data_IF_360725056878
#
_entry.id   IF_360725056878
#
_cell.length_a   1.000
_cell.length_b   1.000
_cell.length_c   1.000
_cell.angle_alpha   90.00
_cell.angle_beta   90.00
_cell.angle_gamma   90.00
#
_symmetry.space_group_name_H-M   'P 1'
#
loop_
_entity.id
_entity.type
_entity.pdbx_description
1 polymer ?
#
# COMPACT_ATOMS: atom_id res chain seq x y z
N UNK A 1 -7.89 4.11 -7.70
CA UNK A 1 -7.84 5.18 -8.51
C UNK A 1 -8.35 5.87 -9.95
N UNK A 2 -9.64 5.81 -10.01
CA UNK A 2 -10.48 6.05 -10.75
C UNK A 2 -11.48 7.44 -10.78
N UNK A 3 -12.03 8.26 -11.31
CA UNK A 3 -12.97 8.80 -10.63
C UNK A 3 -14.47 8.21 -11.79
N UNK A 4 -15.62 8.44 -11.36
CA UNK A 4 -16.97 7.80 -12.30
C UNK A 4 -17.25 9.12 -13.16
N UNK A 5 -16.97 10.76 -12.95
CA UNK A 5 -17.60 11.50 -13.70
C UNK A 5 -16.56 12.30 -14.84
N UNK A 6 -14.94 12.33 -14.06
CA UNK A 6 -13.79 12.59 -14.86
C UNK A 6 -13.10 12.37 -14.82
N UNK A 7 -11.72 12.57 -15.81
CA UNK A 7 -10.37 12.38 -15.47
C UNK A 7 -9.94 13.40 -14.42
N UNK A 8 -9.10 12.82 -13.57
CA UNK A 8 -8.43 13.09 -12.28
C UNK A 8 -6.87 13.22 -12.64
N UNK A 9 -6.71 11.90 -13.06
CA UNK A 9 -5.04 11.84 -13.31
C UNK A 9 -4.85 13.30 -14.14
N UNK A 10 -4.03 13.91 -13.64
CA UNK A 10 -3.57 14.96 -14.75
C UNK A 10 -2.05 15.44 -14.09
N UNK A 11 -1.28 15.16 -15.51
CA UNK A 11 -0.03 15.03 -15.44
C UNK A 11 0.26 15.76 -16.76
N UNK A 12 1.60 16.87 -16.68
CA UNK A 12 2.13 17.33 -15.43
C UNK A 12 1.02 18.18 -14.30
N UNK A 13 1.06 18.03 -13.24
CA UNK A 13 0.20 18.92 -12.56
C UNK A 13 -0.21 20.23 -12.74
N UNK A 14 -1.37 20.55 -12.95
CA UNK A 14 -1.76 22.13 -13.83
C UNK A 14 -1.32 21.93 -14.93
N UNK A 15 -1.11 21.10 -15.69
CA UNK A 15 -1.51 20.75 -16.86
C UNK A 15 -2.60 21.04 -17.85
N UNK A 16 -3.46 21.06 -17.31
CA UNK A 16 -5.10 20.50 -17.54
C UNK A 16 -5.01 19.48 -18.84
N UNK A 17 -3.99 18.07 -18.82
CA UNK A 17 -4.18 17.14 -19.58
C UNK A 17 -4.60 15.67 -19.19
N UNK A 18 -5.38 14.96 -19.08
CA UNK A 18 -5.81 13.60 -18.49
C UNK A 18 -5.58 12.62 -18.95
N UNK A 19 -4.44 11.62 -19.11
CA UNK A 19 -4.10 10.35 -20.06
C UNK A 19 -4.45 9.35 -19.40
N UNK A 20 -5.53 9.05 -18.24
CA UNK A 20 -5.83 8.19 -17.35
C UNK A 20 -7.59 8.76 -16.94
N UNK A 21 -8.02 7.37 -17.44
CA UNK A 21 -9.41 7.86 -16.41
C UNK A 21 -10.24 7.21 -15.28
N UNK A 22 -9.51 5.60 -15.58
CA UNK A 22 -9.32 4.62 -14.42
C UNK A 22 -8.15 3.30 -14.44
N UNK A 23 -7.97 3.60 -13.31
CA UNK A 23 -6.86 2.16 -13.21
C UNK A 23 -7.37 0.96 -11.88
N UNK A 24 -7.22 0.29 -12.03
CA UNK A 24 -7.84 -1.40 -10.93
C UNK A 24 -6.67 -2.00 -11.03
N UNK A 25 -7.01 -3.42 -10.22
CA UNK A 25 -6.49 -4.46 -10.21
C UNK A 25 -8.05 -5.79 -10.28
N UNK A 26 -7.61 -6.19 -11.43
CA UNK A 26 -7.97 -7.31 -11.87
C UNK A 26 -7.84 -9.01 -11.42
N UNK A 27 -7.60 -9.18 -10.72
CA UNK A 27 -7.14 -11.07 -10.32
C UNK A 27 -8.10 -11.85 -10.59
N UNK A 28 -8.05 -12.85 -11.32
CA UNK A 28 -8.78 -14.39 -11.09
C UNK A 28 -8.04 -15.34 -10.83
N UNK A 29 -8.77 -16.73 -10.45
CA UNK A 29 -7.46 -18.43 -10.35
C UNK A 29 -8.71 -18.66 -9.82
N UNK A 30 -8.24 -20.16 -9.72
CA UNK A 30 -9.25 -21.48 -9.44
C UNK A 30 -8.58 -21.56 -8.23
N UNK A 31 -9.32 -22.61 -7.45
CA UNK A 31 -8.45 -23.26 -6.35
C UNK A 31 -8.69 -24.57 -6.70
N UNK A 32 -8.52 -25.15 -6.07
CA UNK A 32 -8.35 -26.59 -6.21
C UNK A 32 -9.40 -27.51 -5.96
N UNK A 33 -10.39 -27.12 -6.02
CA UNK A 33 -11.95 -27.84 -6.12
C UNK A 33 -12.12 -27.24 -7.33
N UNK A 34 -11.62 -26.65 -8.32
CA UNK A 34 -11.80 -26.12 -9.52
C UNK A 34 -13.14 -24.81 -9.54
N UNK A 35 -12.96 -24.41 -8.52
CA UNK A 35 -13.99 -23.29 -8.72
C UNK A 35 -13.23 -21.67 -8.91
N UNK A 36 -14.06 -20.95 -9.91
CA UNK A 36 -13.19 -19.80 -10.47
C UNK A 36 -13.57 -19.11 -9.38
N UNK A 37 -12.58 -18.17 -8.92
CA UNK A 37 -12.43 -17.05 -8.03
C UNK A 37 -11.92 -15.34 -8.69
N UNK A 38 -13.22 -14.33 -8.59
CA UNK A 38 -12.45 -13.10 -9.37
C UNK A 38 -12.83 -12.21 -8.33
N UNK A 39 -11.63 -10.94 -8.39
CA UNK A 39 -11.94 -9.64 -7.60
C UNK A 39 -11.74 -8.41 -9.13
N UNK A 40 -12.66 -7.72 -8.79
CA UNK A 40 -12.45 -6.71 -10.38
C UNK A 40 -13.14 -5.60 -10.04
N UNK A 41 -12.50 -4.37 -10.42
CA UNK A 41 -13.40 -2.94 -10.71
C UNK A 41 -13.20 -2.82 -11.72
N UNK A 42 -14.55 -2.48 -12.27
CA UNK A 42 -14.76 -1.92 -13.67
C UNK A 42 -14.80 -0.15 -13.41
N UNK A 43 -14.54 0.09 -14.73
CA UNK A 43 -14.87 1.92 -14.81
C UNK A 43 -15.93 2.01 -14.56
N UNK A 44 -16.48 2.83 -13.98
CA UNK A 44 -17.93 3.20 -13.58
C UNK A 44 -18.90 1.87 -12.80
N UNK A 45 -17.96 1.87 -11.91
CA UNK A 45 -18.52 0.31 -11.11
C UNK A 45 -19.93 0.62 -10.53
N UNK A 46 -20.55 -0.37 -10.54
CA UNK A 46 -22.20 -0.62 -9.94
C UNK A 46 -21.76 -1.24 -8.66
N UNK A 47 -20.65 -2.24 -8.10
CA UNK A 47 -20.32 -2.75 -6.91
C UNK A 47 -18.86 -2.25 -6.57
N UNK A 48 -18.46 -3.27 -5.55
CA UNK A 48 -17.09 -3.51 -4.53
C UNK A 48 -16.57 -4.75 -4.40
N UNK A 49 -15.05 -5.07 -5.19
CA UNK A 49 -15.24 -6.78 -5.10
C UNK A 49 -13.57 -6.54 -4.22
N UNK A 50 -13.51 -5.39 -3.41
CA UNK A 50 -12.40 -4.84 -2.94
C UNK A 50 -12.47 -3.81 -1.77
N UNK A 51 -11.83 -3.96 -0.92
CA UNK A 51 -11.70 -3.18 0.68
C UNK A 51 -10.63 -2.58 1.37
N UNK A 52 -10.08 -1.90 2.20
CA UNK A 52 -8.88 -1.49 2.90
C UNK A 52 -9.01 -2.06 4.07
N UNK A 53 -7.94 -2.19 4.20
CA UNK A 53 -6.90 -3.07 5.55
C UNK A 53 -6.64 -4.26 5.23
N UNK A 54 -5.43 -5.21 6.25
CA UNK A 54 -4.46 -6.34 6.20
C UNK A 54 -5.77 -7.76 6.61
N UNK A 55 -5.79 -8.48 5.91
CA UNK A 55 -6.75 -9.72 6.26
C UNK A 55 -6.00 -10.48 7.76
N UNK A 56 -6.60 -10.79 8.42
CA UNK A 56 -6.45 -12.00 9.69
C UNK A 56 -5.51 -12.67 9.06
N UNK A 57 -4.25 -13.25 9.53
CA UNK A 57 -3.24 -14.34 8.37
C UNK A 57 -3.85 -15.81 8.75
N UNK A 58 -4.90 -15.75 9.77
CA UNK A 58 -5.38 -17.39 9.87
C UNK A 58 -6.69 -17.76 9.54
N UNK A 59 -7.68 -16.94 9.19
CA UNK A 59 -8.64 -17.08 8.96
C UNK A 59 -9.04 -15.94 7.72
N UNK A 60 -8.25 -15.04 6.70
CA UNK A 60 -8.45 -14.24 5.85
C UNK A 60 -9.77 -13.69 5.86
N UNK A 61 -10.11 -13.28 6.98
CA UNK A 61 -11.32 -12.50 7.48
C UNK A 61 -11.04 -11.10 7.55
N UNK A 62 -11.33 -10.01 7.86
CA UNK A 62 -11.75 -8.70 8.15
C UNK A 62 -13.16 -8.38 8.34
N UNK A 63 -13.09 -6.83 9.28
CA UNK A 63 -14.94 -6.59 9.84
C UNK A 63 -14.65 -5.46 9.30
N UNK A 64 -16.19 -4.61 8.70
CA UNK A 64 -15.67 -3.33 8.79
C UNK A 64 -15.09 -2.27 9.18
N UNK A 65 -15.35 -2.81 10.54
CA UNK A 65 -14.56 -1.26 11.16
C UNK A 65 -13.37 -1.65 11.07
N UNK A 66 -12.66 -2.76 10.89
CA UNK A 66 -11.17 -2.93 10.79
C UNK A 66 -10.70 -2.06 9.36
N UNK A 67 -11.73 -2.51 8.01
CA UNK A 67 -11.60 -1.74 6.82
C UNK A 67 -11.64 -0.14 7.16
N UNK A 68 -12.17 0.49 7.75
CA UNK A 68 -12.43 1.89 8.25
C UNK A 68 -11.16 2.60 8.78
N UNK A 69 -10.71 1.83 9.38
CA UNK A 69 -9.42 2.28 10.15
C UNK A 69 -8.43 2.42 9.20
N UNK A 70 -8.09 1.16 8.24
CA UNK A 70 -7.47 1.58 6.75
C UNK A 70 -8.04 2.48 6.11
N UNK A 71 -8.56 2.89 5.85
CA UNK A 71 -8.85 3.69 4.39
C UNK A 71 -8.48 4.82 4.21
N UNK A 72 -7.40 4.62 3.78
CA UNK A 72 -6.47 5.91 4.37
C UNK A 72 -5.28 5.67 2.94
N UNK A 73 -4.43 6.37 2.56
CA UNK A 73 -3.11 6.49 2.34
C UNK A 73 -1.72 6.59 2.47
N UNK A 74 -0.69 6.41 2.64
CA UNK A 74 0.22 6.88 3.66
C UNK A 74 1.30 7.57 2.27
N UNK A 75 1.06 8.79 2.92
CA UNK A 75 2.02 9.50 1.47
C UNK A 75 3.46 9.82 2.51
N UNK A 76 4.75 9.80 1.81
CA UNK A 76 5.90 9.76 2.55
C UNK A 76 6.99 10.23 1.27
N UNK A 77 7.70 11.13 1.20
CA UNK A 77 8.88 11.54 0.64
C UNK A 77 10.35 10.91 1.07
N UNK A 78 11.27 10.81 -0.11
CA UNK A 78 12.68 10.62 0.21
C UNK A 78 13.10 11.60 1.42
N UNK A 79 12.74 13.14 1.08
CA UNK A 79 13.37 14.14 1.64
C UNK A 79 13.04 14.09 3.12
N UNK A 80 11.56 13.57 3.15
CA UNK A 80 11.14 13.93 4.92
C UNK A 80 12.41 12.89 5.71
N UNK A 81 12.53 11.12 4.63
CA UNK A 81 13.41 9.89 5.21
C UNK A 81 14.29 10.68 5.28
N UNK A 82 15.23 11.03 4.78
CA UNK A 82 16.84 12.23 4.74
C UNK A 82 16.84 13.04 5.90
N UNK A 83 15.75 13.44 5.88
CA UNK A 83 15.76 15.01 6.81
C UNK A 83 15.63 13.89 8.56
N UNK A 84 14.77 12.75 8.33
CA UNK A 84 14.32 12.24 10.02
C UNK A 84 16.47 11.51 10.34
N UNK A 85 16.34 10.77 9.21
CA UNK A 85 17.68 10.35 9.85
C UNK A 85 18.50 11.41 9.88
N UNK A 86 18.90 12.22 9.28
CA UNK A 86 20.00 13.21 9.79
C UNK A 86 20.17 13.68 10.90
N UNK A 87 18.39 14.27 11.39
CA UNK A 87 18.44 14.98 12.84
C UNK A 87 17.83 14.43 14.56
N UNK A 88 17.51 12.71 14.08
CA UNK A 88 16.59 12.57 14.92
C UNK A 88 16.93 12.64 16.16
N UNK A 89 18.45 12.72 16.54
CA UNK A 89 18.65 12.31 17.57
C UNK A 89 19.05 14.40 18.12
N UNK A 90 18.69 15.55 17.18
CA UNK A 90 18.23 16.57 17.10
C UNK A 90 17.12 16.78 18.31
N UNK A 91 17.45 17.49 19.61
CA UNK A 91 16.59 18.05 20.36
C UNK A 91 15.46 18.89 19.81
N UNK A 92 16.18 19.78 18.83
CA UNK A 92 15.14 20.83 18.04
C UNK A 92 14.06 20.37 17.08
N UNK A 93 14.43 19.16 16.66
CA UNK A 93 13.73 18.22 15.24
C UNK A 93 12.31 17.86 15.82
N UNK A 94 11.62 18.36 14.86
CA UNK A 94 10.48 17.97 14.61
C UNK A 94 9.72 16.65 13.83
N UNK A 95 9.77 15.68 13.98
CA UNK A 95 9.40 14.42 13.46
C UNK A 95 8.23 14.43 12.96
N UNK A 96 7.95 14.52 11.38
CA UNK A 96 6.61 14.39 10.44
C UNK A 96 5.85 13.46 11.08
N UNK A 97 4.44 13.75 11.27
CA UNK A 97 3.13 12.71 11.83
C UNK A 97 3.78 11.37 10.80
N UNK A 98 3.91 11.14 9.33
CA UNK A 98 3.75 10.07 8.76
C UNK A 98 4.91 9.30 9.23
N UNK A 99 6.43 10.14 9.78
CA UNK A 99 7.19 9.19 9.97
C UNK A 99 6.76 8.55 11.05
N UNK A 100 6.50 9.61 12.45
CA UNK A 100 6.09 8.85 13.86
C UNK A 100 4.94 7.91 13.59
N UNK A 101 3.98 8.02 12.86
CA UNK A 101 2.78 7.13 12.61
C UNK A 101 3.18 6.33 10.93
N UNK A 102 4.04 5.79 10.79
CA UNK A 102 4.50 4.94 9.67
C UNK A 102 3.45 3.78 9.81
N UNK A 103 2.59 2.78 8.72
CA UNK A 103 2.39 1.70 9.44
C UNK A 103 3.23 0.38 9.50
N UNK A 104 4.67 0.20 9.81
CA UNK A 104 4.93 -0.43 9.64
C UNK A 104 4.63 -1.71 10.44
N UNK A 105 3.45 -1.77 11.05
CA UNK A 105 3.31 -2.91 12.10
C UNK A 105 1.14 -3.10 11.77
N UNK A 106 0.68 -4.56 11.46
CA UNK A 106 -0.51 -4.55 12.24
C UNK A 106 -0.92 -5.07 13.16
N UNK A 107 -2.36 -5.26 14.12
CA UNK A 107 -2.50 -5.67 15.20
C UNK A 107 -2.36 -7.30 15.23
N UNK A 108 -1.12 -8.06 15.47
CA UNK A 108 -1.45 -9.08 16.19
C UNK A 108 -2.58 -9.55 17.08
N UNK A 109 -3.11 -8.87 17.63
CA UNK A 109 -4.47 -9.04 18.61
C UNK A 109 -6.01 -9.31 17.59
N UNK A 110 -5.58 -8.89 16.50
CA UNK A 110 -6.75 -8.94 15.38
C UNK A 110 -6.30 -10.01 14.91
N UNK A 111 -5.12 -10.68 15.16
CA UNK A 111 -4.79 -11.38 14.01
C UNK A 111 -4.27 -10.82 12.31
N UNK A 112 -3.76 -10.13 12.71
CA UNK A 112 -3.33 -9.06 11.64
C UNK A 112 -1.47 -9.44 11.53
N UNK A 113 -0.99 -9.58 10.47
CA UNK A 113 0.51 -9.79 10.24
C UNK A 113 1.20 -8.77 10.64
N UNK A 114 2.41 -8.95 11.78
CA UNK A 114 2.90 -8.10 12.75
C UNK A 114 3.47 -6.56 11.56
N UNK A 115 4.34 -8.10 10.21
CA UNK A 115 4.92 -6.89 9.54
C UNK A 115 4.16 -6.32 7.75
N UNK A 116 4.10 -4.96 7.88
CA UNK A 116 3.17 -4.34 6.96
C UNK A 116 3.61 -3.78 6.09
N UNK A 117 3.75 -2.25 6.26
CA UNK A 117 4.46 -1.38 5.90
C UNK A 117 6.15 -1.25 5.69
N UNK A 118 7.03 -1.54 4.92
CA UNK A 118 8.49 -1.49 5.11
C UNK A 118 8.98 -0.61 5.45
N UNK A 119 10.06 -0.94 6.43
CA UNK A 119 10.49 0.15 7.32
C UNK A 119 12.22 -0.85 7.16
N UNK A 120 13.18 0.31 7.42
CA UNK A 120 14.32 -0.23 8.36
C UNK A 120 14.72 0.13 9.47
N UNK A 121 15.00 -1.44 10.37
CA UNK A 121 15.23 -1.27 11.34
C UNK A 121 16.64 -0.71 11.73
N UNK A 122 17.06 0.33 12.07
CA UNK A 122 18.06 0.81 12.52
C UNK A 122 19.13 0.76 13.85
N UNK A 123 17.55 0.31 14.51
CA UNK A 123 18.42 0.15 16.30
C UNK A 123 18.46 -1.63 16.25
N UNK A 124 17.79 -2.21 15.47
CA UNK A 124 18.53 -3.51 15.16
C UNK A 124 17.80 -4.06 16.55
N UNK A 125 16.80 -3.37 17.41
CA UNK A 125 16.24 -4.29 18.50
C UNK A 125 15.05 -4.92 18.03
N UNK A 126 14.87 -5.98 17.19
CA UNK A 126 14.23 -6.94 17.03
C UNK A 126 12.86 -6.78 16.05
N UNK A 127 12.82 -5.71 15.31
CA UNK A 127 12.28 -5.37 13.89
C UNK A 127 10.77 -4.41 14.28
N UNK A 128 10.59 -3.93 15.63
CA UNK A 128 10.06 -2.55 15.75
C UNK A 128 10.02 -1.75 16.15
N UNK A 129 9.14 -1.07 14.97
CA UNK A 129 9.05 0.04 14.46
C UNK A 129 9.47 1.40 15.40
N UNK A 130 10.76 1.86 15.93
CA UNK A 130 10.89 3.12 16.50
C UNK A 130 11.33 4.40 15.95
N UNK A 131 10.61 5.14 15.34
CA UNK A 131 11.61 6.28 15.10
C UNK A 131 12.52 7.43 16.08
N UNK A 132 11.93 7.29 17.08
CA UNK A 132 13.00 7.87 18.18
C UNK A 132 14.43 6.90 18.12
N UNK A 133 14.66 5.63 17.69
CA UNK A 133 15.89 5.32 17.78
C UNK A 133 16.71 5.23 16.47
N UNK A 134 15.98 5.79 15.48
CA UNK A 134 16.18 6.01 13.97
C UNK A 134 15.66 5.20 12.90
N UNK A 135 15.03 4.58 13.02
CA UNK A 135 14.20 3.61 12.47
C UNK A 135 13.03 4.46 11.03
N UNK A 136 13.44 4.23 9.79
CA UNK A 136 12.61 4.97 8.77
C UNK A 136 12.17 4.23 8.40
N UNK A 137 10.92 4.81 7.51
CA UNK A 137 10.04 3.57 6.09
C UNK A 137 11.02 3.62 5.10
N UNK A 138 11.43 2.28 4.61
CA UNK A 138 12.45 1.61 3.69
C UNK A 138 12.38 2.11 2.72
N UNK A 139 13.45 3.53 2.54
CA UNK A 139 14.08 4.00 1.04
C UNK A 139 15.52 3.68 1.25
N UNK A 140 16.25 3.94 0.02
CA UNK A 140 17.51 3.80 0.24
C UNK A 140 18.56 5.05 0.68
N UNK A 141 18.29 5.16 1.80
CA UNK A 141 19.24 6.36 2.32
C UNK A 141 20.46 6.52 2.32
N UNK A 142 21.56 7.06 1.30
CA UNK A 142 22.76 7.04 1.70
C UNK A 142 23.72 5.55 1.24
N UNK A 143 22.99 5.39 0.02
CA UNK A 143 23.16 3.82 -0.32
C UNK A 143 23.60 2.82 0.65
N UNK A 144 22.81 2.90 1.94
CA UNK A 144 22.78 1.72 2.88
C UNK A 144 22.06 0.66 2.82
N UNK A 145 21.40 0.77 2.10
CA UNK A 145 20.19 -0.56 1.67
C UNK A 145 19.96 -0.76 0.64
N UNK A 146 20.35 -1.90 0.16
CA UNK A 146 20.54 -1.75 -1.66
C UNK A 146 19.26 -2.57 -1.78
N UNK A 147 18.51 -3.08 -1.16
CA UNK A 147 17.28 -3.79 -0.86
C UNK A 147 15.92 -3.14 -0.20
N UNK A 148 16.33 -1.87 -0.29
CA UNK A 148 15.05 -0.60 -0.08
C UNK A 148 13.65 -1.54 -0.87
N UNK A 149 12.73 -0.79 0.20
CA UNK A 149 11.24 -1.46 -0.70
C UNK A 149 10.55 -0.16 -0.93
N UNK A 150 10.88 1.07 -0.77
CA UNK A 150 10.22 2.01 -1.07
C UNK A 150 11.00 3.02 -2.20
N UNK A 151 10.31 3.41 -3.34
CA UNK A 151 10.78 3.47 -4.25
C UNK A 151 10.40 5.30 -4.64
N UNK A 152 11.02 5.80 -5.79
CA UNK A 152 10.86 7.25 -6.37
C UNK A 152 11.31 8.42 -5.07
N UNK A 153 10.97 9.66 -5.14
CA UNK A 153 10.68 10.69 -4.40
C UNK A 153 9.68 11.14 -3.60
N UNK A 154 9.13 10.31 -4.31
CA UNK A 154 7.61 10.10 -3.45
C UNK A 154 6.64 9.24 -3.45
N UNK A 155 6.78 8.56 -2.21
CA UNK A 155 5.39 7.30 -2.51
C UNK A 155 4.22 7.72 -1.83
N UNK A 156 3.23 6.61 -2.19
CA UNK A 156 1.96 6.54 -1.76
C UNK A 156 2.22 5.38 -1.28
N UNK A 157 1.81 4.25 0.02
CA UNK A 157 1.39 3.36 0.13
C UNK A 157 0.31 3.33 0.99
N UNK A 158 -0.62 2.23 0.52
CA UNK A 158 -1.65 1.56 0.90
C UNK A 158 -1.70 -0.06 1.06
N UNK A 159 -2.74 -0.70 1.93
CA UNK A 159 -2.94 -2.13 1.81
C UNK A 159 -4.59 -2.11 1.75
N UNK A 160 -4.75 -3.48 1.03
CA UNK A 160 -6.31 -3.33 0.87
C UNK A 160 -6.49 -5.22 0.33
N UNK A 161 -7.81 -6.03 0.44
CA UNK A 161 -8.17 -6.91 0.25
C UNK A 161 -9.38 -7.35 -0.84
N UNK A 162 -9.54 -8.28 -0.69
CA UNK A 162 -10.64 -8.91 -1.36
C UNK A 162 -11.60 -9.65 -0.77
N UNK A 163 -11.45 -9.62 0.37
CA UNK A 163 -12.38 -10.49 1.32
C UNK A 163 -13.57 -9.87 2.69
N UNK A 164 -13.58 -8.14 2.55
CA UNK A 164 -13.81 -7.15 3.33
C UNK A 164 -15.36 -7.41 2.99
N UNK A 165 -15.45 -8.30 2.12
CA UNK A 165 -17.42 -8.52 2.09
C UNK A 165 -18.04 -8.97 1.00
N UNK A 166 -19.00 -9.67 0.38
CA UNK A 166 -19.20 -9.88 -1.04
C UNK A 166 -19.07 -9.36 -1.87
N UNK A 167 -18.47 -10.34 -3.15
CA UNK A 167 -18.18 -9.33 -4.26
C UNK A 167 -19.69 -9.22 -5.12
N UNK A 168 -19.63 -7.79 -4.99
CA UNK A 168 -20.79 -7.59 -6.12
C UNK A 168 -20.58 -7.10 -7.35
N UNK A 169 -19.09 -6.13 -7.58
CA UNK A 169 -19.03 -5.75 -8.97
C UNK A 169 -18.86 -7.25 -9.80
N UNK A 170 -18.02 -8.56 -9.48
CA UNK A 170 -18.04 -9.49 -10.26
C UNK A 170 -18.79 -10.60 -9.81
N UNK A 171 -19.77 -10.75 -8.56
CA UNK A 171 -20.92 -11.57 -7.97
C UNK A 171 -19.53 -13.30 -7.93
N UNK A 172 -18.82 -13.11 -7.99
CA UNK A 172 -17.84 -14.44 -7.92
C UNK A 172 -17.46 -14.29 -6.41
N UNK A 173 -17.02 -15.72 -5.99
CA UNK A 173 -16.33 -16.21 -4.55
C UNK A 173 -14.71 -15.13 -4.80
N UNK A 174 -14.31 -14.98 -3.53
CA UNK A 174 -13.00 -14.02 -3.52
C UNK A 174 -12.48 -14.48 -2.82
N UNK A 175 -10.86 -14.82 -3.64
CA UNK A 175 -9.26 -15.32 -3.19
C UNK A 175 -8.72 -15.43 -2.00
N UNK A 176 -9.33 -14.43 -1.31
CA UNK A 176 -8.54 -14.14 -0.08
C UNK A 176 -7.30 -13.61 0.34
N UNK A 177 -7.22 -12.42 -0.78
CA UNK A 177 -6.04 -12.03 -0.77
C UNK A 177 -5.50 -11.00 -0.31
N UNK A 178 -4.67 -10.44 0.37
CA UNK A 178 -4.14 -9.45 0.96
C UNK A 178 -3.00 -8.10 -0.32
N UNK A 179 -3.12 -7.34 -0.44
CA UNK A 179 -2.68 -6.59 -1.31
C UNK A 179 -1.40 -5.19 -0.78
N UNK A 180 -0.34 -5.58 -0.89
CA UNK A 180 0.38 -4.23 -0.26
C UNK A 180 0.50 -3.44 -1.57
N UNK A 181 0.36 -2.40 -1.86
CA UNK A 181 0.31 -1.57 -2.84
C UNK A 181 1.37 0.12 -2.63
N UNK A 182 1.78 0.10 -3.38
CA UNK A 182 3.22 1.85 -4.04
C UNK A 182 2.24 2.32 -4.97
N UNK A 183 2.57 3.52 -4.76
CA UNK A 183 2.43 4.46 -6.05
C UNK A 183 3.30 5.16 -5.78
N UNK A 184 4.47 5.55 -6.61
CA UNK A 184 5.28 6.29 -7.07
C UNK A 184 5.99 7.26 -8.38
N UNK A 185 6.88 8.48 -7.18
CA UNK A 185 6.96 8.94 -9.01
C UNK A 185 8.28 9.75 -8.51
N UNK A 186 8.97 10.18 -9.60
CA UNK A 186 10.60 11.19 -9.37
C UNK A 186 10.51 11.91 -9.91
N UNK A 187 11.31 12.88 -9.22
CA UNK A 187 11.46 14.52 -9.78
C UNK A 187 13.04 13.93 -10.74
N UNK A 188 12.67 14.69 -12.51
CA UNK A 188 13.51 14.02 -13.21
C UNK A 188 13.53 15.36 -14.39
N UNK A 189 14.69 15.56 -14.82
CA UNK A 189 14.54 16.82 -16.07
C UNK A 189 14.27 15.88 -17.16
N UNK A 190 13.54 14.81 -17.53
CA UNK A 190 13.34 14.50 -18.81
C UNK A 190 11.51 13.59 -18.03
N UNK A 191 10.99 12.70 -19.01
CA UNK A 191 10.00 12.46 -19.17
C UNK A 191 9.39 11.09 -18.33
N UNK A 192 10.58 11.13 -16.80
CA UNK A 192 10.40 10.31 -15.98
C UNK A 192 9.40 10.94 -15.21
N UNK A 193 9.75 12.29 -14.90
CA UNK A 193 8.94 13.36 -13.90
C UNK A 193 7.32 13.16 -14.52
N UNK A 194 7.02 13.01 -15.52
CA UNK A 194 5.88 13.13 -16.08
C UNK A 194 5.30 11.38 -15.76
N UNK A 195 6.27 10.68 -15.24
CA UNK A 195 5.60 9.19 -15.14
C UNK A 195 4.85 8.75 -13.61
N UNK A 196 3.80 8.08 -13.14
CA UNK A 196 3.74 7.20 -11.97
C UNK A 196 3.96 6.14 -11.79
N UNK A 197 4.23 5.47 -10.95
CA UNK A 197 5.03 3.79 -11.10
C UNK A 197 3.94 3.60 -10.09
N UNK A 198 3.87 2.24 -10.04
CA UNK A 198 2.92 1.18 -9.11
C UNK A 198 3.41 -0.25 -9.09
N UNK A 199 4.01 -0.33 -7.74
CA UNK A 199 4.13 -1.74 -6.95
C UNK A 199 3.25 -2.68 -6.38
N UNK A 200 3.10 -3.98 -6.58
CA UNK A 200 1.86 -4.71 -5.74
C UNK A 200 1.97 -5.88 -5.43
N UNK A 201 2.53 -5.89 -3.97
CA UNK A 201 2.80 -7.15 -3.62
C UNK A 201 1.65 -8.03 -3.04
N UNK A 202 1.33 -8.91 -3.69
CA UNK A 202 -0.29 -10.00 -3.35
C UNK A 202 0.28 -10.91 -2.75
N UNK A 203 -0.64 -11.14 -1.54
CA UNK A 203 -0.12 -12.03 -0.24
C UNK A 203 -1.63 -13.36 -0.48
N UNK A 204 -1.82 -14.21 -0.63
CA UNK A 204 -2.53 -15.36 -0.78
C UNK A 204 -2.75 -15.63 0.59
N UNK A 205 -3.64 -15.24 1.24
CA UNK A 205 -3.71 -15.84 3.10
C UNK A 205 -5.03 -16.29 2.98
N UNK A 206 -5.86 -16.96 2.25
CA UNK A 206 -6.93 -17.77 1.92
C UNK A 206 -6.15 -19.46 2.16
N UNK A 207 -6.63 -20.57 2.76
CA UNK A 207 -6.01 -21.92 3.01
C UNK A 207 -6.00 -22.53 1.93
N UNK A 208 -6.43 -21.90 0.80
CA UNK A 208 -6.72 -22.99 -0.58
C UNK A 208 -5.10 -22.00 -1.32
N UNK A 209 -4.44 -22.76 -2.05
CA UNK A 209 -3.79 -22.92 -3.32
C UNK A 209 -4.79 -22.39 -4.16
N UNK A 210 -4.13 -21.24 -5.22
CA UNK A 210 -4.90 -20.57 -5.94
C UNK A 210 -4.00 -20.97 -7.36
N UNK A 211 -4.27 -21.18 -8.66
CA UNK A 211 -3.41 -21.16 -9.90
C UNK A 211 -4.02 -20.86 -10.70
#
# INVERSE_FOLDING_TARGET
WWNLDDARYEIPKNGNKHSMFAGALWIGGVDAGGQLKVAAMTYRQGGSDFWTGPLNTTTATITPDECNEWDKHFKITRSEVEDHVANYLDPTYVMPDIIENWPAHGDPSQGQDFNLAPFYDAGQDGGEYNPYDGDYPDYNISGSNDNAKLFGDQTLWWIFNDQGNIHSETEAEPLGLEIHAQAFGFTADNEVNDMTFYNYKIINRSTLPLN
#
